data_IF_720807619269
#
_entry.id   IF_720807619269
#
_cell.length_a   1.000
_cell.length_b   1.000
_cell.length_c   1.000
_cell.angle_alpha   90.00
_cell.angle_beta   90.00
_cell.angle_gamma   90.00
#
_symmetry.space_group_name_H-M   'P 1'
#
loop_
_entity.id
_entity.type
_entity.pdbx_description
1 polymer ?
#
# COMPACT_ATOMS: atom_id res chain seq x y z
N UNK A 1 21.95 14.66 49.74
CA UNK A 1 21.68 13.26 49.82
C UNK A 1 20.19 12.85 48.85
N UNK A 2 19.15 14.23 48.59
CA UNK A 2 18.10 13.83 47.64
C UNK A 2 18.60 13.84 46.00
N UNK A 3 19.27 15.38 46.59
CA UNK A 3 19.54 15.62 44.73
C UNK A 3 20.26 14.58 44.27
N UNK A 4 21.42 13.84 44.95
CA UNK A 4 22.34 12.93 44.46
C UNK A 4 21.26 11.72 43.80
N UNK A 5 20.40 11.33 44.60
CA UNK A 5 19.42 10.29 44.59
C UNK A 5 18.54 10.77 43.38
N UNK A 6 17.94 11.45 43.13
CA UNK A 6 17.44 12.13 42.02
C UNK A 6 17.67 12.21 40.49
N UNK A 7 19.68 12.63 40.89
CA UNK A 7 20.47 12.54 39.88
C UNK A 7 20.76 11.10 39.08
N UNK A 8 20.90 10.18 39.92
CA UNK A 8 20.38 8.53 39.78
C UNK A 8 19.55 8.05 38.91
N UNK A 9 18.59 8.21 39.58
CA UNK A 9 17.42 7.90 39.07
C UNK A 9 16.75 8.71 37.51
N UNK A 10 17.37 9.84 37.16
CA UNK A 10 17.15 10.75 36.11
C UNK A 10 18.09 9.78 35.49
N UNK A 11 19.55 9.59 35.34
CA UNK A 11 20.48 9.04 34.40
C UNK A 11 20.13 7.22 34.03
N UNK A 12 19.34 6.61 34.89
CA UNK A 12 19.24 5.38 34.77
C UNK A 12 17.76 5.25 33.87
N UNK A 13 16.77 6.88 33.72
CA UNK A 13 15.15 6.66 33.27
C UNK A 13 16.16 6.95 32.16
N UNK A 14 17.10 7.82 31.27
CA UNK A 14 17.46 7.97 30.07
C UNK A 14 18.17 6.83 29.33
N UNK A 15 19.12 5.76 30.10
CA UNK A 15 19.47 4.78 29.67
C UNK A 15 18.42 3.74 29.27
N UNK A 16 17.24 3.60 29.38
CA UNK A 16 16.23 2.67 29.24
C UNK A 16 15.31 3.12 28.15
N UNK A 17 15.37 4.58 28.00
CA UNK A 17 14.98 5.06 26.52
C UNK A 17 15.47 5.40 25.16
N UNK A 18 16.39 4.90 25.40
CA UNK A 18 17.78 4.59 24.13
C UNK A 18 17.44 3.05 24.08
N UNK A 19 16.49 2.00 24.68
CA UNK A 19 16.59 0.79 24.09
C UNK A 19 15.16 0.46 23.41
N UNK A 20 14.09 1.31 23.64
CA UNK A 20 13.06 1.79 23.16
C UNK A 20 12.77 2.19 21.74
N UNK A 21 13.64 2.39 21.29
CA UNK A 21 13.56 2.62 18.93
C UNK A 21 13.99 0.90 18.97
N UNK A 22 12.47 0.91 18.48
CA UNK A 22 12.64 -0.45 17.48
C UNK A 22 13.68 -0.95 16.67
N UNK A 23 14.24 -2.22 17.13
CA UNK A 23 15.34 -2.87 16.33
C UNK A 23 14.35 -3.53 15.39
N UNK A 24 14.33 -2.96 13.82
CA UNK A 24 14.12 -3.98 13.09
C UNK A 24 15.50 -4.67 12.42
N UNK A 25 15.72 -5.75 12.39
CA UNK A 25 16.26 -6.67 11.74
C UNK A 25 17.00 -6.02 10.67
N UNK A 26 18.38 -5.60 10.68
CA UNK A 26 19.26 -5.69 9.34
C UNK A 26 18.95 -6.64 8.12
N UNK A 27 18.23 -5.94 6.78
CA UNK A 27 17.95 -7.25 5.79
C UNK A 27 19.58 -8.00 5.65
N UNK A 28 19.35 -9.22 5.65
CA UNK A 28 20.83 -9.36 4.54
C UNK A 28 21.08 -9.34 3.05
N UNK A 29 21.87 -8.74 2.33
CA UNK A 29 21.98 -8.40 1.13
C UNK A 29 21.96 -9.22 0.29
N UNK A 30 22.35 -10.89 1.10
CA UNK A 30 21.50 -11.73 -0.49
C UNK A 30 19.79 -12.02 -0.36
N UNK A 31 19.10 -12.07 0.95
CA UNK A 31 17.46 -11.74 0.75
C UNK A 31 16.99 -10.76 0.16
N UNK A 32 17.72 -9.13 0.29
CA UNK A 32 17.20 -8.24 -0.72
C UNK A 32 17.81 -8.73 -1.91
N UNK A 33 18.51 -9.07 -2.72
CA UNK A 33 18.87 -9.45 -4.08
C UNK A 33 17.84 -10.43 -4.34
N UNK A 34 17.48 -11.70 -3.67
CA UNK A 34 16.46 -12.34 -3.90
C UNK A 34 15.08 -12.01 -3.96
N UNK A 35 14.45 -10.97 -2.95
CA UNK A 35 13.66 -10.12 -3.23
C UNK A 35 13.14 -9.19 -4.28
N UNK A 36 14.61 -8.47 -4.53
CA UNK A 36 14.71 -7.80 -5.66
C UNK A 36 14.44 -8.38 -6.98
N UNK A 37 14.80 -9.59 -7.35
CA UNK A 37 14.80 -10.75 -8.29
C UNK A 37 13.41 -10.75 -8.64
N UNK A 38 12.78 -11.06 -7.72
CA UNK A 38 11.53 -11.79 -7.12
C UNK A 38 9.95 -10.74 -7.80
N UNK A 39 10.43 -9.30 -7.27
CA UNK A 39 10.17 -7.78 -7.67
C UNK A 39 9.91 -7.84 -9.19
N UNK A 40 11.48 -8.22 -9.95
CA UNK A 40 11.41 -7.59 -11.11
C UNK A 40 10.34 -8.36 -12.09
N UNK A 41 10.91 -9.94 -11.58
CA UNK A 41 10.21 -10.67 -12.54
C UNK A 41 8.52 -10.22 -12.17
N UNK A 42 8.07 -10.20 -11.08
CA UNK A 42 6.53 -9.39 -11.00
C UNK A 42 5.99 -8.22 -12.12
N UNK A 43 7.05 -7.50 -11.82
CA UNK A 43 6.77 -6.01 -12.28
C UNK A 43 6.61 -6.19 -13.51
N UNK A 44 7.86 -6.96 -14.42
CA UNK A 44 7.64 -7.42 -15.61
C UNK A 44 6.26 -7.99 -16.23
N UNK A 45 5.90 -9.21 -15.50
CA UNK A 45 4.99 -9.63 -15.68
C UNK A 45 3.45 -8.97 -15.96
N UNK A 46 3.32 -7.74 -15.26
CA UNK A 46 2.15 -7.12 -14.74
C UNK A 46 2.31 -5.99 -16.11
N UNK A 47 3.57 -5.17 -16.58
CA UNK A 47 3.82 -4.42 -17.33
C UNK A 47 3.37 -4.85 -18.63
N UNK A 48 3.73 -6.51 -19.02
CA UNK A 48 3.33 -7.53 -19.96
C UNK A 48 1.74 -7.60 -20.09
N UNK A 49 1.28 -7.38 -19.12
CA UNK A 49 0.00 -7.26 -19.27
C UNK A 49 -1.02 -6.30 -19.26
N UNK A 50 -0.94 -4.96 -19.11
CA UNK A 50 -1.01 -3.90 -19.36
C UNK A 50 -0.57 -3.31 -20.58
N UNK A 51 0.40 -3.52 -20.72
CA UNK A 51 0.85 -3.56 -22.24
C UNK A 51 -0.35 -4.11 -23.42
N UNK A 52 -0.10 -5.67 -23.37
CA UNK A 52 -1.34 -6.65 -24.08
C UNK A 52 -3.07 -6.05 -23.81
N UNK A 53 -3.25 -4.80 -22.62
CA UNK A 53 -4.76 -4.36 -22.25
C UNK A 53 -4.78 -3.03 -22.60
N UNK A 54 -3.29 -2.27 -23.34
CA UNK A 54 -3.33 -0.77 -23.59
C UNK A 54 -4.21 -0.53 -24.57
N UNK A 55 -4.33 -1.38 -26.13
CA UNK A 55 -5.12 -0.81 -27.18
C UNK A 55 -6.47 -1.29 -26.91
N UNK A 56 -6.86 -1.68 -25.94
CA UNK A 56 -8.72 -1.94 -25.74
C UNK A 56 -8.93 -0.89 -24.92
N UNK A 57 -7.95 -0.22 -24.03
CA UNK A 57 -8.06 0.96 -22.92
C UNK A 57 -8.15 2.08 -23.57
N UNK A 58 -7.18 2.16 -24.52
CA UNK A 58 -7.24 3.08 -25.71
C UNK A 58 -8.70 3.51 -26.46
N UNK A 59 -9.40 2.28 -26.72
CA UNK A 59 -10.44 2.02 -27.54
C UNK A 59 -11.88 2.86 -26.51
N UNK A 60 -11.52 2.43 -25.38
CA UNK A 60 -12.58 2.52 -24.16
C UNK A 60 -12.37 4.37 -24.08
N UNK A 61 -11.11 4.43 -23.61
CA UNK A 61 -10.98 6.48 -23.55
C UNK A 61 -11.17 7.26 -24.83
N UNK A 62 -11.53 6.97 -25.75
CA UNK A 62 -12.07 7.40 -27.46
C UNK A 62 -13.65 7.06 -26.98
N UNK A 63 -14.31 6.24 -26.87
CA UNK A 63 -15.35 6.81 -26.51
C UNK A 63 -16.26 7.51 -25.50
N UNK A 64 -14.99 7.90 -24.54
CA UNK A 64 -15.50 8.53 -23.21
C UNK A 64 -16.35 7.50 -22.38
N UNK A 65 -16.60 8.57 -21.34
CA UNK A 65 -17.74 8.11 -20.46
C UNK A 65 -18.87 8.03 -20.82
N UNK A 66 -19.48 6.62 -21.11
CA UNK A 66 -21.05 6.63 -21.06
C UNK A 66 -22.03 7.52 -20.05
N UNK A 67 -22.28 8.38 -21.24
CA UNK A 67 -23.33 9.56 -20.85
C UNK A 67 -24.74 8.66 -19.84
N UNK A 68 -25.25 9.13 -19.03
CA UNK A 68 -26.43 8.41 -18.40
C UNK A 68 -27.41 9.46 -18.52
N UNK A 69 -28.63 9.88 -19.13
CA UNK A 69 -29.20 11.51 -19.18
C UNK A 69 -30.34 11.24 -17.83
N UNK A 70 -30.26 10.11 -17.50
CA UNK A 70 -31.65 10.03 -16.41
C UNK A 70 -30.72 10.29 -15.03
N UNK A 71 -29.47 9.83 -15.51
CA UNK A 71 -28.97 9.53 -13.74
C UNK A 71 -28.63 10.97 -12.94
N UNK A 72 -29.17 10.94 -12.04
CA UNK A 72 -29.42 12.50 -10.98
C UNK A 72 -28.54 11.64 -9.76
N UNK A 73 -28.62 10.60 -9.70
CA UNK A 73 -28.17 9.66 -8.23
C UNK A 73 -26.65 8.88 -8.61
N UNK A 74 -25.70 8.99 -7.75
CA UNK A 74 -24.63 7.96 -7.99
C UNK A 74 -25.13 6.25 -8.21
N UNK A 75 -26.77 6.21 -7.60
CA UNK A 75 -27.16 4.37 -8.09
C UNK A 75 -27.59 4.40 -9.57
N UNK A 76 -27.81 5.47 -10.17
CA UNK A 76 -28.27 5.41 -11.61
C UNK A 76 -27.42 4.70 -12.34
N UNK A 77 -25.88 5.30 -11.72
CA UNK A 77 -24.91 4.37 -12.88
C UNK A 77 -24.70 3.10 -12.68
N UNK A 78 -24.33 2.36 -13.86
CA UNK A 78 -23.95 1.12 -13.69
C UNK A 78 -22.89 0.35 -12.59
N UNK A 79 -23.46 -0.27 -12.31
CA UNK A 79 -22.59 -0.92 -10.76
C UNK A 79 -21.99 -2.17 -11.36
N UNK A 80 -20.62 -2.49 -10.88
CA UNK A 80 -20.40 -3.60 -10.93
C UNK A 80 -20.88 -4.19 -10.31
N UNK A 81 -20.94 -5.76 -10.57
CA UNK A 81 -21.80 -6.61 -10.16
C UNK A 81 -20.55 -7.49 -9.26
N UNK A 82 -19.05 -7.02 -9.27
CA UNK A 82 -18.50 -7.80 -8.56
C UNK A 82 -18.16 -6.63 -7.36
N UNK A 83 -18.41 -6.96 -6.05
CA UNK A 83 -17.47 -6.40 -4.98
C UNK A 83 -16.58 -6.07 -4.77
N UNK A 84 -16.59 -5.00 -4.46
CA UNK A 84 -14.65 -4.46 -3.88
C UNK A 84 -14.16 -5.32 -2.93
N UNK A 85 -14.87 -6.16 -2.33
CA UNK A 85 -14.07 -7.11 -1.45
C UNK A 85 -15.18 -8.29 -1.21
N UNK A 86 -14.85 -9.31 -0.86
CA UNK A 86 -15.53 -10.35 0.16
C UNK A 86 -16.30 -9.66 1.08
N UNK A 87 -17.69 -9.60 1.31
CA UNK A 87 -18.33 -9.13 2.43
C UNK A 87 -18.98 -7.62 2.09
N UNK A 88 -17.91 -6.92 0.93
CA UNK A 88 -18.67 -5.81 0.16
C UNK A 88 -20.23 -5.67 0.02
N UNK A 89 -21.02 -4.61 0.49
CA UNK A 89 -22.64 -4.54 0.26
C UNK A 89 -22.62 -3.35 -0.34
N UNK A 90 -21.78 -2.83 -1.73
CA UNK A 90 -21.89 -2.14 -2.52
C UNK A 90 -20.99 -1.25 -3.81
N UNK A 91 -21.18 -1.82 -4.28
CA UNK A 91 -20.81 -0.83 -5.57
C UNK A 91 -21.75 -0.19 -6.21
#
# INVERSE_FOLDING_TARGET
>A
MKLLRFLTVCFSCVGVLAHLCAQYPTVPAELQRAADAARAEADKRSDEAFQKSLPIIKEWESKGRPYVPWASKPEDLPKAKIPAFPGAWGG
#
